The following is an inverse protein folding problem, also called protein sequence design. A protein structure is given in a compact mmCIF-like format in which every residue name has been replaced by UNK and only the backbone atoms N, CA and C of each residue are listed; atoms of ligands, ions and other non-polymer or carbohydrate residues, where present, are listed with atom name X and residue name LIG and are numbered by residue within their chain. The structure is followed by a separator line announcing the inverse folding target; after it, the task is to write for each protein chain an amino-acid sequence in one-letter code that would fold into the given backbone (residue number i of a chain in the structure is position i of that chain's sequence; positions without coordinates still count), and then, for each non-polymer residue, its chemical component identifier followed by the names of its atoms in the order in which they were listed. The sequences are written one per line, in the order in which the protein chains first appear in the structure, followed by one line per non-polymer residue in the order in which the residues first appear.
data_IF_550846174727
#
_entry.id   IF_550846174727
#
_cell.length_a   1.000
_cell.length_b   1.000
_cell.length_c   1.000
_cell.angle_alpha   90.00
_cell.angle_beta   90.00
_cell.angle_gamma   90.00
#
_symmetry.space_group_name_H-M   'P 1'
#
loop_
_entity.id
_entity.type
_entity.pdbx_description
1 polymer ?
#
# COMPACT_ATOMS: atom_id res chain seq x y z
N UNK A 1 27.15 -62.00 -38.10
CA UNK A 1 25.65 -61.12 -37.47
C UNK A 1 26.75 -59.49 -36.96
N UNK A 2 25.83 -58.42 -37.19
CA UNK A 2 25.05 -58.23 -38.28
C UNK A 2 26.16 -56.65 -38.91
N UNK A 3 26.57 -56.64 -40.40
CA UNK A 3 27.13 -55.56 -40.94
C UNK A 3 25.62 -54.12 -41.16
N UNK A 4 25.60 -53.73 -40.41
CA UNK A 4 24.80 -52.52 -40.12
C UNK A 4 25.19 -51.35 -41.09
N UNK A 5 24.81 -51.21 -42.45
CA UNK A 5 25.58 -51.08 -44.05
C UNK A 5 25.18 -49.52 -43.47
N UNK A 6 25.98 -49.02 -42.87
CA UNK A 6 25.07 -47.08 -43.00
C UNK A 6 24.58 -46.85 -44.07
N UNK A 7 23.37 -46.88 -44.71
CA UNK A 7 22.62 -46.33 -45.88
C UNK A 7 23.12 -45.06 -46.26
N UNK A 8 23.88 -44.29 -45.36
CA UNK A 8 23.96 -42.94 -44.91
C UNK A 8 25.58 -42.56 -46.06
N UNK A 9 26.27 -43.63 -45.57
CA UNK A 9 27.65 -43.70 -45.99
C UNK A 9 26.98 -43.90 -47.70
N UNK A 10 26.44 -44.86 -48.22
CA UNK A 10 26.14 -45.11 -49.79
C UNK A 10 25.58 -43.88 -50.72
N UNK A 11 24.62 -43.02 -50.09
CA UNK A 11 23.99 -41.95 -50.83
C UNK A 11 24.47 -40.91 -50.31
N UNK A 12 25.64 -40.46 -49.70
CA UNK A 12 26.89 -39.13 -50.65
C UNK A 12 27.07 -39.42 -51.77
N UNK A 13 26.26 -38.93 -52.39
CA UNK A 13 26.67 -38.16 -54.17
C UNK A 13 27.55 -37.26 -54.13
N UNK A 14 28.32 -37.21 -54.41
CA UNK A 14 29.31 -36.11 -55.11
C UNK A 14 29.27 -35.47 -56.26
N UNK A 15 28.02 -36.12 -57.09
CA UNK A 15 27.61 -35.27 -58.14
C UNK A 15 26.08 -34.54 -58.35
N UNK A 16 25.82 -33.02 -58.25
CA UNK A 16 25.18 -32.66 -57.84
C UNK A 16 24.48 -32.81 -59.13
N UNK A 17 22.84 -32.58 -58.37
CA UNK A 17 22.01 -32.93 -59.93
C UNK A 17 21.42 -31.78 -60.06
N UNK A 18 21.78 -31.07 -61.63
CA UNK A 18 20.73 -30.38 -62.05
C UNK A 18 19.60 -30.21 -62.25
N UNK A 19 18.94 -28.45 -61.90
CA UNK A 19 17.48 -28.44 -62.21
C UNK A 19 17.89 -27.41 -63.26
N UNK A 20 16.87 -27.60 -64.34
CA UNK A 20 16.60 -26.51 -65.46
C UNK A 20 15.04 -26.53 -65.01
N UNK A 21 14.62 -24.99 -65.36
CA UNK A 21 13.22 -25.23 -65.90
C UNK A 21 13.08 -25.06 -67.72
N UNK A 22 14.30 -24.48 -67.95
CA UNK A 22 14.12 -24.83 -69.51
C UNK A 22 13.95 -26.57 -69.91
N UNK A 23 13.39 -26.59 -71.01
CA UNK A 23 12.48 -27.05 -71.38
C UNK A 23 13.56 -28.18 -72.27
N UNK A 24 13.40 -29.71 -72.88
CA UNK A 24 14.12 -30.61 -72.98
C UNK A 24 13.57 -30.89 -74.67
N UNK A 25 13.92 -29.73 -75.22
CA UNK A 25 13.37 -30.29 -77.11
C UNK A 25 11.95 -29.57 -77.66
N UNK A 26 12.07 -28.56 -78.10
CA UNK A 26 11.09 -27.62 -78.34
C UNK A 26 9.95 -28.23 -79.50
N UNK A 27 10.15 -29.47 -80.39
CA UNK A 27 9.75 -30.09 -81.15
C UNK A 27 8.76 -31.05 -80.05
N UNK A 28 9.02 -31.63 -79.00
CA UNK A 28 8.15 -32.46 -77.90
C UNK A 28 6.89 -31.49 -77.88
N UNK A 29 7.19 -31.00 -77.76
CA UNK A 29 5.94 -29.54 -76.99
C UNK A 29 4.68 -29.32 -78.01
N UNK A 30 5.11 -29.71 -78.57
CA UNK A 30 3.68 -29.79 -80.09
C UNK A 30 2.77 -31.20 -80.10
N UNK A 31 3.26 -32.00 -79.56
CA UNK A 31 2.89 -33.10 -79.17
C UNK A 31 2.10 -33.79 -77.72
N UNK A 32 2.40 -33.18 -76.31
CA UNK A 32 1.83 -33.21 -75.25
C UNK A 32 1.49 -32.10 -74.64
N UNK A 33 0.02 -32.02 -75.00
CA UNK A 33 -0.53 -30.75 -73.98
C UNK A 33 -0.37 -30.68 -72.38
N UNK A 34 0.46 -31.17 -72.09
CA UNK A 34 1.25 -31.22 -70.48
C UNK A 34 2.52 -30.57 -70.43
N UNK A 35 2.25 -29.03 -69.73
CA UNK A 35 3.69 -28.19 -69.68
C UNK A 35 4.61 -29.30 -68.46
N UNK A 36 5.83 -29.44 -68.62
CA UNK A 36 6.92 -29.71 -68.25
C UNK A 36 7.11 -28.33 -66.95
N UNK A 37 7.02 -29.10 -65.83
CA UNK A 37 7.12 -28.47 -63.93
C UNK A 37 8.29 -28.14 -64.21
N UNK A 38 8.87 -29.11 -64.06
CA UNK A 38 10.54 -29.66 -63.49
C UNK A 38 11.19 -30.69 -64.81
N UNK A 39 12.49 -30.62 -64.96
CA UNK A 39 13.48 -31.58 -65.66
C UNK A 39 14.70 -31.99 -64.54
N UNK A 40 15.00 -33.14 -64.07
CA UNK A 40 15.65 -33.63 -63.96
C UNK A 40 17.33 -34.17 -64.56
N UNK A 41 18.65 -33.32 -64.34
CA UNK A 41 19.48 -33.91 -64.87
C UNK A 41 20.07 -34.90 -63.88
N UNK A 42 20.27 -36.19 -64.61
CA UNK A 42 20.66 -36.85 -63.55
C UNK A 42 22.49 -37.65 -64.09
N UNK A 43 22.77 -37.08 -64.04
CA UNK A 43 24.33 -38.28 -64.38
C UNK A 43 24.36 -39.49 -64.24
N UNK A 44 25.35 -40.03 -65.20
CA UNK A 44 25.30 -41.74 -65.15
C UNK A 44 26.02 -42.18 -64.08
N UNK A 45 26.89 -41.41 -63.49
CA UNK A 45 27.36 -41.95 -62.14
C UNK A 45 26.30 -42.28 -60.76
N UNK A 46 25.36 -41.66 -61.26
CA UNK A 46 24.00 -41.22 -60.10
C UNK A 46 23.10 -42.98 -60.73
N UNK A 47 23.08 -42.89 -61.65
CA UNK A 47 22.30 -43.95 -62.20
C UNK A 47 22.79 -45.18 -61.86
N UNK A 48 24.10 -45.59 -62.01
CA UNK A 48 24.72 -46.72 -61.84
C UNK A 48 24.99 -46.99 -60.52
N UNK A 49 24.68 -45.88 -59.44
CA UNK A 49 25.46 -45.96 -58.03
C UNK A 49 23.71 -46.86 -58.17
N UNK A 50 22.44 -46.07 -58.11
CA UNK A 50 21.15 -46.86 -57.82
C UNK A 50 20.72 -48.17 -58.01
N UNK A 51 21.49 -48.73 -59.27
CA UNK A 51 21.55 -49.91 -59.95
C UNK A 51 22.00 -51.05 -59.42
N UNK A 52 23.38 -50.43 -58.70
CA UNK A 52 23.79 -51.46 -57.43
C UNK A 52 23.13 -50.86 -56.17
N UNK A 53 22.41 -50.14 -55.90
CA UNK A 53 22.09 -50.73 -54.30
C UNK A 53 20.81 -51.50 -54.73
N UNK A 54 19.74 -51.12 -56.26
CA UNK A 54 19.05 -52.15 -55.98
C UNK A 54 18.76 -53.36 -56.20
N UNK A 55 20.13 -53.88 -57.35
CA UNK A 55 20.62 -55.12 -58.28
C UNK A 55 21.50 -55.63 -57.13
N UNK A 56 22.49 -54.89 -56.34
CA UNK A 56 23.99 -55.65 -56.47
C UNK A 56 23.32 -55.99 -55.12
N UNK A 57 22.86 -54.89 -53.78
CA UNK A 57 22.78 -55.12 -52.85
C UNK A 57 21.05 -55.97 -52.36
N UNK A 58 20.22 -55.71 -53.40
CA UNK A 58 18.89 -56.09 -52.99
C UNK A 58 18.12 -55.43 -52.24
N UNK A 59 18.16 -54.32 -51.90
CA UNK A 59 17.70 -53.09 -50.77
C UNK A 59 16.53 -52.82 -51.80
N UNK A 60 15.11 -53.36 -51.56
CA UNK A 60 14.46 -53.32 -52.41
C UNK A 60 12.86 -52.41 -51.47
N UNK A 61 13.26 -52.32 -50.42
CA UNK A 61 12.85 -50.99 -49.80
C UNK A 61 12.30 -49.64 -50.15
N UNK A 62 13.60 -49.13 -50.53
CA UNK A 62 13.76 -47.96 -51.02
C UNK A 62 13.18 -47.59 -52.82
N UNK A 63 12.00 -47.38 -53.17
CA UNK A 63 11.85 -46.67 -54.70
C UNK A 63 13.04 -45.97 -55.33
N UNK A 64 12.98 -46.25 -56.17
CA UNK A 64 14.20 -45.79 -57.33
C UNK A 64 13.71 -43.85 -57.18
N UNK A 65 12.12 -43.56 -56.98
CA UNK A 65 11.58 -42.35 -57.27
C UNK A 65 11.89 -41.61 -55.72
N UNK A 66 11.69 -42.56 -54.65
CA UNK A 66 13.01 -42.24 -53.27
C UNK A 66 14.24 -42.27 -53.20
N UNK A 67 15.00 -42.33 -54.07
CA UNK A 67 16.56 -42.91 -54.04
C UNK A 67 16.86 -41.39 -54.77
N UNK A 68 16.12 -40.93 -56.12
CA UNK A 68 15.51 -39.42 -56.74
C UNK A 68 15.69 -38.33 -55.41
N UNK A 69 14.79 -38.52 -54.66
CA UNK A 69 14.37 -37.62 -53.55
C UNK A 69 15.47 -37.54 -52.42
N UNK A 70 15.85 -38.83 -52.25
CA UNK A 70 17.18 -38.87 -51.18
C UNK A 70 18.26 -37.90 -52.19
N UNK A 71 18.86 -38.31 -53.33
CA UNK A 71 19.80 -37.85 -53.38
C UNK A 71 19.58 -36.55 -53.80
N UNK A 72 18.64 -35.74 -53.39
CA UNK A 72 18.76 -34.10 -53.52
C UNK A 72 18.55 -33.48 -51.74
N UNK A 73 19.94 -33.14 -52.02
CA UNK A 73 20.10 -31.89 -51.12
C UNK A 73 19.37 -30.53 -51.11
N UNK A 74 17.87 -31.14 -51.20
CA UNK A 74 16.62 -30.40 -51.36
C UNK A 74 16.46 -29.62 -49.87
N UNK A 75 16.59 -28.22 -49.99
CA UNK A 75 16.11 -27.52 -48.39
C UNK A 75 14.51 -27.17 -48.72
N UNK A 76 13.67 -27.09 -50.12
CA UNK A 76 12.32 -26.73 -50.17
C UNK A 76 11.42 -26.93 -51.30
N UNK A 77 11.95 -28.07 -51.68
CA UNK A 77 10.33 -29.17 -52.93
C UNK A 77 10.81 -29.99 -52.49
N UNK A 78 9.76 -30.77 -51.57
CA UNK A 78 8.75 -32.21 -51.43
C UNK A 78 7.33 -31.73 -52.42
N UNK A 79 8.48 -32.57 -53.43
CA UNK A 79 6.87 -32.31 -54.81
C UNK A 79 6.20 -33.63 -54.17
N UNK A 80 4.62 -33.47 -54.15
CA UNK A 80 3.77 -34.15 -53.67
C UNK A 80 3.62 -34.69 -55.23
N UNK A 81 3.72 -35.82 -55.84
CA UNK A 81 3.38 -36.66 -56.97
C UNK A 81 2.03 -36.98 -56.64
N UNK A 82 1.60 -37.19 -57.63
CA UNK A 82 -0.09 -38.29 -58.02
C UNK A 82 0.52 -40.08 -57.88
N UNK A 83 -0.09 -40.77 -57.31
CA UNK A 83 0.40 -42.17 -57.67
C UNK A 83 0.96 -42.65 -59.10
N UNK A 84 0.15 -42.23 -60.16
CA UNK A 84 0.42 -42.04 -61.57
C UNK A 84 1.99 -41.90 -62.35
N UNK A 85 1.84 -40.93 -61.66
CA UNK A 85 3.22 -40.17 -61.87
C UNK A 85 4.30 -40.64 -61.19
N UNK A 86 3.76 -41.25 -60.11
CA UNK A 86 5.44 -41.66 -58.94
C UNK A 86 5.18 -43.53 -60.02
N UNK A 87 4.38 -44.14 -60.07
CA UNK A 87 4.54 -45.13 -61.23
C UNK A 87 5.49 -44.86 -62.66
N UNK A 88 5.40 -44.20 -63.41
CA UNK A 88 6.03 -43.40 -64.35
C UNK A 88 6.87 -43.33 -64.33
N UNK A 89 7.59 -42.53 -63.54
CA UNK A 89 9.03 -42.16 -62.95
C UNK A 89 9.69 -42.95 -62.52
N UNK A 90 9.07 -44.05 -61.81
CA UNK A 90 9.94 -45.32 -61.10
C UNK A 90 10.03 -46.20 -62.40
N UNK A 91 9.77 -46.85 -63.56
CA UNK A 91 9.16 -47.81 -64.57
C UNK A 91 10.96 -46.86 -65.18
N UNK A 92 10.80 -45.02 -65.36
CA UNK A 92 11.48 -44.69 -66.28
C UNK A 92 12.79 -44.67 -65.66
N UNK A 93 12.83 -44.42 -64.33
CA UNK A 93 14.58 -44.38 -63.55
C UNK A 93 15.04 -46.02 -63.52
N UNK A 94 13.81 -46.86 -63.33
CA UNK A 94 14.78 -48.27 -63.69
C UNK A 94 15.32 -48.39 -64.87
N UNK A 95 14.65 -47.98 -65.93
CA UNK A 95 15.00 -47.99 -67.34
C UNK A 95 16.44 -47.65 -67.47
N UNK A 96 16.44 -46.16 -67.19
CA UNK A 96 17.80 -45.09 -67.13
C UNK A 96 18.85 -45.66 -66.50
N UNK A 97 18.24 -46.33 -65.20
CA UNK A 97 19.67 -46.96 -64.12
C UNK A 97 20.15 -48.36 -64.81
N UNK A 98 18.92 -48.72 -65.50
CA UNK A 98 19.92 -50.40 -66.02
C UNK A 98 20.66 -49.83 -67.64
N UNK A 99 20.37 -49.41 -68.06
CA UNK A 99 20.53 -48.92 -69.20
C UNK A 99 22.67 -48.04 -69.38
N UNK A 100 22.11 -47.15 -68.14
CA UNK A 100 23.36 -46.84 -68.12
C UNK A 100 24.55 -47.49 -67.26
N UNK A 101 24.04 -48.44 -66.77
CA UNK A 101 24.74 -49.82 -65.55
C UNK A 101 24.93 -50.89 -67.03
N UNK A 102 24.69 -51.49 -68.20
CA UNK A 102 24.66 -51.93 -69.28
C UNK A 102 25.77 -51.33 -70.21
N UNK A 103 24.82 -50.24 -70.36
CA UNK A 103 26.53 -49.18 -71.19
C UNK A 103 28.00 -49.21 -70.45
N UNK A 104 28.00 -49.34 -69.03
CA UNK A 104 29.39 -49.24 -68.31
C UNK A 104 29.74 -50.58 -67.92
N UNK A 105 29.45 -51.80 -67.97
CA UNK A 105 29.92 -52.99 -68.14
C UNK A 105 31.03 -53.29 -69.03
N UNK A 106 32.21 -53.55 -68.34
CA UNK A 106 33.25 -54.45 -69.16
C UNK A 106 34.07 -52.83 -69.69
N UNK A 107 33.76 -51.57 -69.61
CA UNK A 107 34.11 -50.56 -69.86
C UNK A 107 35.27 -49.96 -68.43
N UNK A 108 36.74 -49.81 -68.86
CA UNK A 108 37.73 -49.22 -68.60
C UNK A 108 38.98 -48.59 -69.17
N UNK A 109 39.30 -47.24 -68.45
CA UNK A 109 40.27 -46.05 -68.43
C UNK A 109 39.38 -44.95 -68.92
N UNK A 110 39.84 -44.27 -69.72
CA UNK A 110 39.22 -42.99 -70.59
C UNK A 110 37.81 -43.47 -71.17
N UNK A 111 37.63 -44.35 -71.76
CA UNK A 111 36.21 -44.70 -71.97
C UNK A 111 35.10 -44.97 -70.90
N UNK A 112 35.02 -45.45 -69.91
CA UNK A 112 34.52 -45.70 -68.75
C UNK A 112 34.29 -43.85 -68.48
N UNK A 113 35.31 -43.26 -67.91
CA UNK A 113 35.16 -41.64 -67.66
C UNK A 113 34.17 -40.85 -68.39
N UNK A 114 34.36 -40.86 -69.94
CA UNK A 114 33.66 -40.42 -70.86
C UNK A 114 31.96 -40.93 -70.68
N UNK A 115 31.74 -42.50 -70.14
CA UNK A 115 30.37 -42.56 -70.05
C UNK A 115 30.22 -42.28 -68.49
N UNK A 116 30.53 -42.15 -67.52
CA UNK A 116 30.02 -41.38 -66.14
C UNK A 116 29.78 -40.21 -66.74
N UNK A 117 30.25 -39.15 -67.67
CA UNK A 117 30.07 -38.10 -67.61
C UNK A 117 28.89 -37.52 -68.19
N UNK A 118 28.16 -38.61 -69.02
CA UNK A 118 26.90 -38.55 -69.30
C UNK A 118 25.88 -38.04 -67.95
N UNK A 119 24.80 -37.12 -69.02
CA UNK A 119 23.79 -36.98 -68.75
C UNK A 119 22.51 -37.03 -68.65
N UNK A 120 21.53 -37.86 -67.99
CA UNK A 120 19.99 -38.42 -68.69
C UNK A 120 18.87 -37.17 -68.42
N UNK A 121 18.24 -36.73 -69.02
CA UNK A 121 17.23 -35.75 -68.47
C UNK A 121 15.57 -36.30 -68.49
N UNK A 122 15.17 -36.02 -67.01
CA UNK A 122 13.81 -36.49 -66.78
C UNK A 122 13.18 -35.86 -66.32
N UNK A 123 11.72 -35.74 -67.07
CA UNK A 123 10.59 -34.60 -67.10
C UNK A 123 9.82 -34.95 -66.01
N UNK A 124 9.44 -34.16 -65.60
CA UNK A 124 7.95 -33.77 -64.39
C UNK A 124 7.12 -32.91 -64.81
N UNK A 125 5.78 -33.31 -65.18
CA UNK A 125 4.83 -32.55 -65.89
C UNK A 125 3.72 -31.93 -64.85
N UNK A 126 3.09 -30.54 -64.72
CA UNK A 126 2.55 -30.21 -64.44
C UNK A 126 1.35 -30.89 -63.73
N UNK A 127 0.57 -31.26 -64.58
CA UNK A 127 -0.21 -32.37 -64.55
C UNK A 127 -0.34 -33.48 -63.30
N UNK A 128 0.88 -34.00 -63.22
CA UNK A 128 1.72 -35.05 -62.15
C UNK A 128 1.27 -34.53 -60.64
N UNK A 129 1.53 -33.72 -60.56
CA UNK A 129 1.85 -33.26 -59.21
C UNK A 129 0.25 -33.04 -58.46
N UNK A 130 0.07 -33.10 -56.90
CA UNK A 130 -1.23 -32.68 -56.25
C UNK A 130 -1.50 -31.54 -55.87
N UNK A 131 -2.56 -31.19 -56.16
CA UNK A 131 -2.56 -29.99 -55.71
C UNK A 131 -3.09 -29.96 -54.03
N UNK A 132 -2.19 -28.52 -53.35
CA UNK A 132 -1.84 -28.48 -52.34
C UNK A 132 -2.76 -27.05 -51.96
N UNK A 133 -3.85 -26.66 -52.90
CA UNK A 133 -4.22 -25.51 -52.86
C UNK A 133 -5.35 -25.49 -51.24
N UNK A 134 -6.13 -26.73 -51.37
CA UNK A 134 -7.00 -26.61 -50.27
C UNK A 134 -6.46 -26.92 -48.83
N UNK A 135 -5.23 -27.97 -48.48
CA UNK A 135 -4.58 -27.73 -47.66
C UNK A 135 -3.96 -26.58 -47.24
N UNK A 136 -3.61 -25.44 -47.74
CA UNK A 136 -2.79 -24.25 -48.10
C UNK A 136 -4.30 -23.32 -47.70
N UNK A 137 -5.20 -23.26 -47.89
CA UNK A 137 -6.48 -22.58 -47.83
C UNK A 137 -7.35 -23.01 -46.35
N UNK A 138 -6.68 -24.50 -45.65
CA UNK A 138 -7.37 -25.20 -44.21
C UNK A 138 -6.26 -24.52 -43.15
N UNK A 139 -5.02 -24.15 -43.77
CA UNK A 139 -3.71 -23.88 -42.97
C UNK A 139 -3.98 -22.05 -42.73
N UNK A 140 -4.25 -21.71 -43.57
CA UNK A 140 -4.46 -19.86 -43.50
C UNK A 140 -5.98 -19.77 -42.74
N UNK A 141 -7.03 -20.61 -42.57
CA UNK A 141 -8.17 -20.09 -41.75
C UNK A 141 -7.71 -20.79 -40.28
N UNK A 142 -6.90 -22.02 -40.00
CA UNK A 142 -6.42 -22.18 -38.59
C UNK A 142 -6.01 -21.49 -38.08
N UNK A 143 -5.13 -20.97 -38.76
CA UNK A 143 -3.75 -19.42 -38.32
C UNK A 143 -4.55 -18.39 -37.88
N UNK A 144 -6.30 -18.17 -38.84
CA UNK A 144 -6.68 -16.99 -38.15
C UNK A 144 -7.39 -17.33 -37.18
N UNK A 145 -7.95 -18.29 -37.01
CA UNK A 145 -8.58 -18.86 -36.09
C UNK A 145 -7.86 -18.49 -34.53
N UNK A 146 -6.55 -18.99 -34.83
CA UNK A 146 -5.64 -19.06 -33.80
C UNK A 146 -4.96 -17.58 -33.37
N UNK A 147 -5.18 -16.90 -34.22
CA UNK A 147 -4.58 -15.40 -34.03
C UNK A 147 -6.35 -15.01 -33.01
N UNK A 148 -7.63 -15.02 -33.87
CA UNK A 148 -8.41 -14.92 -33.09
C UNK A 148 -8.79 -15.46 -31.59
N UNK A 149 -8.32 -16.33 -31.63
CA UNK A 149 -8.06 -16.87 -29.92
C UNK A 149 -7.62 -16.10 -29.29
N UNK A 150 -6.48 -16.35 -29.83
CA UNK A 150 -5.35 -15.13 -28.91
C UNK A 150 -5.22 -14.10 -28.18
N UNK A 151 -5.99 -13.14 -29.42
CA UNK A 151 -6.37 -11.86 -28.92
C UNK A 151 -8.15 -11.91 -28.17
N UNK A 152 -8.46 -13.10 -27.83
CA UNK A 152 -10.01 -13.15 -26.54
C UNK A 152 -9.03 -13.58 -25.77
N UNK A 153 -8.12 -14.53 -25.57
CA UNK A 153 -7.14 -15.22 -24.28
C UNK A 153 -6.69 -13.63 -23.58
N UNK A 154 -5.94 -12.69 -24.37
CA UNK A 154 -5.37 -11.65 -23.84
C UNK A 154 -6.35 -10.59 -23.20
N UNK A 155 -7.51 -10.64 -23.54
CA UNK A 155 -8.63 -9.74 -23.24
C UNK A 155 -9.60 -10.26 -22.24
N UNK A 156 -9.58 -11.72 -21.85
CA UNK A 156 -10.07 -12.64 -20.84
C UNK A 156 -9.14 -12.41 -19.57
N UNK A 157 -7.87 -12.61 -20.17
CA UNK A 157 -6.91 -12.18 -18.93
C UNK A 157 -7.03 -11.14 -18.42
N UNK A 158 -6.75 -10.08 -19.00
CA UNK A 158 -6.70 -8.44 -18.93
C UNK A 158 -7.66 -8.37 -17.60
N UNK A 159 -9.36 -8.95 -18.36
CA UNK A 159 -10.39 -8.70 -17.36
C UNK A 159 -10.81 -9.54 -16.32
N UNK A 160 -9.95 -10.46 -16.29
CA UNK A 160 -9.37 -11.31 -15.18
C UNK A 160 -8.83 -10.55 -14.23
N UNK A 161 -7.21 -10.07 -14.49
CA UNK A 161 -6.53 -8.95 -13.32
C UNK A 161 -7.62 -7.73 -13.25
N UNK A 162 -8.09 -6.87 -14.03
CA UNK A 162 -8.81 -6.02 -13.20
C UNK A 162 -10.12 -6.45 -12.44
N UNK A 163 -10.32 -8.03 -12.56
CA UNK A 163 -11.79 -8.14 -11.09
C UNK A 163 -10.80 -8.68 -10.66
N UNK A 164 -9.72 -8.94 -9.98
CA UNK A 164 -9.01 -9.64 -9.21
C UNK A 164 -8.53 -8.72 -8.27
N UNK A 165 -8.16 -7.07 -9.19
CA UNK A 165 -8.02 -6.01 -8.05
C UNK A 165 -9.26 -5.30 -7.55
N UNK A 166 -10.46 -5.25 -8.41
CA UNK A 166 -11.67 -5.08 -7.51
C UNK A 166 -11.99 -5.45 -6.54
N UNK A 167 -12.22 -6.75 -6.54
CA UNK A 167 -12.19 -7.80 -5.41
C UNK A 167 -10.91 -7.23 -3.97
N UNK A 168 -9.99 -7.44 -4.22
CA UNK A 168 -9.00 -6.58 -3.85
C UNK A 168 -9.22 -5.41 -2.70
N UNK A 169 -9.57 -4.46 -3.50
CA UNK A 169 -10.24 -3.17 -3.32
C UNK A 169 -11.74 -3.36 -2.28
N UNK A 170 -12.26 -4.10 -2.65
CA UNK A 170 -13.98 -4.37 -2.17
C UNK A 170 -13.23 -5.46 -0.30
N UNK A 171 -12.28 -6.10 -0.73
CA UNK A 171 -12.05 -6.44 0.61
C UNK A 171 -10.85 -5.44 1.69
N UNK A 172 -10.20 -4.80 1.12
CA UNK A 172 -9.89 -3.84 1.93
C UNK A 172 -10.80 -2.60 2.70
N UNK A 173 -11.92 -1.95 2.03
CA UNK A 173 -12.64 -1.64 2.48
C UNK A 173 -14.13 -1.95 3.36
N UNK A 174 -14.41 -3.03 3.04
CA UNK A 174 -14.63 -4.19 3.86
C UNK A 174 -14.53 -4.44 5.67
N UNK A 175 -12.97 -4.81 5.09
CA UNK A 175 -12.05 -4.58 6.70
C UNK A 175 -11.75 -3.35 7.25
N UNK A 176 -12.02 -2.13 6.45
CA UNK A 176 -11.96 -0.75 6.90
C UNK A 176 -13.22 -0.36 7.19
N UNK A 177 -14.71 -0.87 7.35
CA UNK A 177 -15.73 -1.06 7.82
C UNK A 177 -15.72 -1.60 8.75
N UNK A 178 -15.27 -2.74 8.94
CA UNK A 178 -15.33 -3.69 10.27
C UNK A 178 -14.85 -2.84 11.32
N UNK A 179 -13.29 -2.29 10.87
CA UNK A 179 -12.41 -1.42 12.11
C UNK A 179 -13.09 -0.80 12.38
N UNK A 180 -13.76 -0.04 11.42
CA UNK A 180 -14.67 1.26 12.54
C UNK A 180 -15.73 1.05 13.18
N UNK A 181 -16.72 0.29 12.97
CA UNK A 181 -17.57 -0.46 13.26
C UNK A 181 -16.92 -1.04 14.63
N UNK A 182 -16.53 -1.23 14.88
CA UNK A 182 -15.80 -2.30 16.26
C UNK A 182 -15.15 -0.69 17.26
N UNK A 183 -14.37 0.50 16.28
CA UNK A 183 -13.92 1.62 16.75
C UNK A 183 -15.23 2.35 17.46
N UNK A 184 -16.55 2.36 16.57
CA UNK A 184 -17.24 3.10 16.79
C UNK A 184 -18.41 2.51 18.58
N UNK A 185 -18.25 1.14 18.21
CA UNK A 185 -18.63 0.43 19.61
C UNK A 185 -18.05 0.74 20.86
N UNK A 186 -16.78 0.28 20.50
CA UNK A 186 -15.43 1.12 21.88
C UNK A 186 -16.17 2.41 22.37
N UNK A 187 -15.81 3.44 21.55
CA UNK A 187 -16.53 4.90 21.56
C UNK A 187 -18.16 4.99 22.13
N UNK A 188 -19.15 4.03 21.49
CA UNK A 188 -20.27 4.32 22.56
C UNK A 188 -20.15 3.67 23.60
N UNK A 189 -19.62 2.69 24.11
CA UNK A 189 -19.42 1.75 25.72
C UNK A 189 -18.81 3.20 26.39
N UNK A 190 -17.69 3.80 25.78
CA UNK A 190 -17.11 4.92 26.60
C UNK A 190 -18.02 5.92 26.99
N UNK A 191 -19.23 6.63 25.43
CA UNK A 191 -19.90 7.54 26.05
C UNK A 191 -21.19 7.30 27.06
N UNK A 192 -21.29 5.62 27.09
CA UNK A 192 -22.53 5.22 28.12
C UNK A 192 -21.58 5.44 29.17
N UNK A 193 -20.61 4.98 29.98
CA UNK A 193 -19.90 5.14 30.80
C UNK A 193 -19.20 6.37 31.09
N UNK A 194 -19.58 7.51 30.07
CA UNK A 194 -19.48 8.74 30.52
C UNK A 194 -20.83 9.60 30.91
N UNK A 195 -21.62 9.04 30.21
CA UNK A 195 -23.07 9.50 30.69
C UNK A 195 -23.63 9.08 32.06
N UNK A 196 -23.21 7.55 32.32
CA UNK A 196 -23.28 7.25 33.80
C UNK A 196 -22.87 7.84 34.96
N UNK A 197 -21.52 8.37 34.19
CA UNK A 197 -20.19 9.31 35.51
C UNK A 197 -21.16 10.61 35.57
N UNK A 198 -21.42 11.15 34.38
CA UNK A 198 -22.55 12.49 34.85
C UNK A 198 -23.87 12.20 35.50
N UNK A 199 -24.20 11.11 34.78
CA UNK A 199 -25.37 10.90 35.73
C UNK A 199 -25.19 10.72 37.37
N UNK A 200 -24.11 10.13 37.81
CA UNK A 200 -23.90 10.09 39.01
C UNK A 200 -23.38 11.13 39.32
N UNK A 201 -22.79 12.43 39.14
CA UNK A 201 -22.60 13.71 39.14
C UNK A 201 -24.15 14.49 39.11
N UNK A 202 -24.92 14.31 38.29
CA UNK A 202 -25.77 14.98 38.30
C UNK A 202 -26.74 14.96 39.27
N UNK A 203 -26.92 13.55 39.77
CA UNK A 203 -27.66 12.32 41.37
C UNK A 203 -27.37 13.49 42.29
N UNK A 204 -25.77 13.79 41.95
CA UNK A 204 -25.33 14.65 43.42
C UNK A 204 -25.30 15.65 43.43
N UNK A 205 -25.68 16.79 42.04
CA UNK A 205 -25.83 18.08 41.84
C UNK A 205 -27.18 18.71 41.53
N UNK A 206 -28.47 17.46 41.50
CA UNK A 206 -29.78 17.93 41.20
C UNK A 206 -30.56 18.04 42.33
N UNK A 207 -30.47 19.21 43.00
CA UNK A 207 -30.78 19.64 44.14
C UNK A 207 -33.06 19.74 43.29
N UNK A 208 -33.45 19.31 43.81
CA UNK A 208 -34.56 19.60 44.21
C UNK A 208 -35.19 20.19 45.34
N UNK A 209 -34.25 19.49 46.51
CA UNK A 209 -34.29 20.81 48.07
C UNK A 209 -32.91 20.19 48.49
N UNK A 210 -31.99 20.83 48.15
CA UNK A 210 -30.75 20.27 49.05
C UNK A 210 -30.67 18.63 49.46
N UNK A 211 -29.55 17.35 48.82
CA UNK A 211 -30.08 16.22 49.39
C UNK A 211 -29.23 15.83 50.28
N UNK A 212 -29.97 14.85 51.09
CA UNK A 212 -29.59 14.46 52.67
C UNK A 212 -28.04 13.76 52.94
N UNK A 213 -27.39 14.10 51.83
CA UNK A 213 -25.94 13.15 51.35
C UNK A 213 -24.96 14.47 51.46
N UNK A 214 -24.99 15.56 51.21
CA UNK A 214 -24.57 16.77 50.80
C UNK A 214 -24.66 17.81 51.85
N UNK A 215 -25.52 17.68 52.85
CA UNK A 215 -25.87 18.94 53.60
C UNK A 215 -24.27 19.08 54.93
N UNK A 216 -24.33 20.12 54.54
CA UNK A 216 -23.27 20.74 55.41
C UNK A 216 -24.09 20.81 57.03
N UNK A 217 -23.50 19.35 57.39
CA UNK A 217 -24.18 18.80 59.20
C UNK A 217 -23.77 20.04 59.80
N UNK A 218 -22.60 21.09 59.65
CA UNK A 218 -22.05 21.74 60.32
C UNK A 218 -23.07 23.05 60.89
N UNK A 219 -22.71 23.75 62.15
CA UNK A 219 -23.69 24.40 62.67
C UNK A 219 -24.07 25.87 61.22
N UNK A 220 -25.03 26.21 61.36
CA UNK A 220 -25.26 27.32 60.96
C UNK A 220 -24.96 28.32 61.57
N UNK A 221 -24.78 29.62 60.38
CA UNK A 221 -24.06 30.80 60.99
C UNK A 221 -24.22 31.50 61.99
N UNK A 222 -25.83 31.51 62.16
CA UNK A 222 -26.09 31.90 63.50
C UNK A 222 -25.88 31.06 64.76
N UNK A 223 -25.41 29.73 64.50
CA UNK A 223 -25.69 28.82 65.65
C UNK A 223 -24.09 28.53 66.10
N UNK A 224 -23.45 29.39 65.42
CA UNK A 224 -21.85 29.71 65.57
C UNK A 224 -21.39 30.67 66.07
N UNK A 225 -20.35 30.31 67.29
CA UNK A 225 -20.24 31.76 68.40
C UNK A 225 -19.28 33.35 67.65
N UNK A 226 -19.49 34.29 67.89
CA UNK A 226 -18.65 35.21 67.25
C UNK A 226 -17.59 35.30 66.60
N UNK A 227 -16.47 34.54 67.54
CA UNK A 227 -15.35 34.76 66.59
C UNK A 227 -15.40 33.22 65.58
N UNK A 228 -16.22 32.07 65.67
CA UNK A 228 -16.46 31.73 64.63
C UNK A 228 -17.23 32.25 63.00
N UNK A 229 -18.05 32.98 63.49
CA UNK A 229 -18.78 34.12 62.39
C UNK A 229 -18.29 35.00 61.87
N UNK A 230 -16.91 35.60 62.85
CA UNK A 230 -16.02 36.25 62.22
C UNK A 230 -14.83 35.77 61.36
N UNK A 231 -14.97 34.38 61.98
CA UNK A 231 -13.85 33.74 60.52
C UNK A 231 -14.34 33.17 59.49
N UNK A 232 -15.56 32.81 59.61
CA UNK A 232 -16.65 32.51 58.16
C UNK A 232 -17.14 33.69 57.31
N UNK A 233 -16.85 34.40 57.98
CA UNK A 233 -17.22 35.73 57.28
C UNK A 233 -15.52 36.77 56.39
N UNK A 234 -14.83 36.22 57.11
CA UNK A 234 -13.22 36.39 56.50
C UNK A 234 -13.02 35.47 55.19
N UNK A 235 -13.18 34.23 55.79
CA UNK A 235 -13.40 32.94 54.78
C UNK A 235 -14.25 33.69 53.62
N UNK A 236 -15.59 33.95 53.69
CA UNK A 236 -16.58 34.24 52.33
C UNK A 236 -16.09 35.61 52.10
N UNK A 237 -15.05 36.91 52.61
CA UNK A 237 -14.80 37.94 52.07
C UNK A 237 -13.53 37.41 51.20
N UNK A 238 -12.66 36.35 51.25
CA UNK A 238 -11.38 36.24 50.17
C UNK A 238 -11.73 35.67 49.76
N UNK A 239 -12.53 34.62 49.39
CA UNK A 239 -12.96 33.76 48.37
C UNK A 239 -14.17 34.73 47.65
N UNK A 240 -15.05 35.71 47.94
CA UNK A 240 -15.36 36.57 47.31
C UNK A 240 -14.81 37.62 46.35
N UNK A 241 -13.76 37.97 46.96
CA UNK A 241 -12.24 38.04 46.44
C UNK A 241 -11.86 37.86 45.24
N UNK A 242 -11.49 36.33 45.57
CA UNK A 242 -11.42 35.74 44.29
C UNK A 242 -11.66 35.46 43.23
N UNK A 243 -13.37 34.75 43.79
CA UNK A 243 -14.33 34.64 42.68
C UNK A 243 -14.71 35.70 41.35
N UNK A 244 -14.71 36.77 42.12
CA UNK A 244 -15.05 38.39 41.68
C UNK A 244 -13.63 38.98 40.85
N UNK A 245 -12.41 38.45 41.12
CA UNK A 245 -11.30 39.32 40.43
C UNK A 245 -11.50 39.52 39.17
N UNK A 246 -11.79 38.42 38.39
CA UNK A 246 -11.96 39.00 37.33
C UNK A 246 -12.94 40.35 36.21
N UNK A 247 -13.14 40.64 37.78
CA UNK A 247 -14.15 41.87 37.43
C UNK A 247 -13.21 43.23 37.39
N UNK A 248 -12.06 42.89 37.87
CA UNK A 248 -10.76 44.04 37.82
C UNK A 248 -10.56 43.95 36.71
N UNK A 249 -10.29 43.41 35.37
CA UNK A 249 -9.89 43.12 34.05
C UNK A 249 -11.06 44.23 33.44
N UNK A 250 -11.78 44.16 33.83
CA UNK A 250 -13.40 44.99 33.03
C UNK A 250 -13.99 46.21 33.43
N UNK A 251 -12.08 46.60 34.28
CA UNK A 251 -12.22 48.43 35.16
C UNK A 251 -13.42 47.86 36.56
N UNK A 252 -14.05 47.44 36.87
CA UNK A 252 -14.52 47.26 38.39
C UNK A 252 -13.72 46.85 39.31
N UNK A 253 -14.07 47.74 40.63
CA UNK A 253 -13.61 47.49 41.58
C UNK A 253 -14.27 46.83 42.92
N UNK A 254 -14.24 45.82 43.10
CA UNK A 254 -14.76 45.69 44.81
C UNK A 254 -15.28 46.37 46.04
N UNK A 255 -16.30 47.07 46.44
CA UNK A 255 -16.08 48.10 47.19
C UNK A 255 -16.86 47.18 48.30
N UNK A 256 -18.18 47.17 48.01
CA UNK A 256 -18.76 46.34 49.09
C UNK A 256 -19.54 45.58 48.31
N UNK A 257 -19.99 43.69 50.02
CA UNK A 257 -20.94 43.17 49.16
C UNK A 257 -22.01 43.16 50.30
N UNK A 258 -23.28 42.56 50.04
CA UNK A 258 -24.64 41.95 50.84
C UNK A 258 -24.31 40.90 51.07
N UNK A 259 -24.84 40.37 51.87
CA UNK A 259 -24.84 39.23 52.29
C UNK A 259 -26.27 38.99 52.78
N UNK A 260 -27.58 38.41 52.45
CA UNK A 260 -28.35 38.04 53.45
C UNK A 260 -28.51 36.21 53.15
N UNK A 261 -28.82 36.48 54.95
CA UNK A 261 -29.44 35.14 55.12
C UNK A 261 -30.92 34.64 54.93
N UNK A 262 -30.85 33.18 54.40
CA UNK A 262 -31.82 32.32 54.29
C UNK A 262 -32.96 32.43 54.73
N UNK A 263 -32.38 32.39 56.44
CA UNK A 263 -33.20 31.51 57.56
C UNK A 263 -33.64 32.60 58.27
N UNK A 264 -33.06 33.69 58.58
CA UNK A 264 -32.57 35.13 59.55
C UNK A 264 -33.40 36.19 58.95
N UNK A 265 -33.08 36.45 57.23
CA UNK A 265 -33.49 38.03 56.63
C UNK A 265 -32.03 39.07 57.33
N UNK A 266 -31.67 38.10 58.32
CA UNK A 266 -30.21 39.44 58.82
C UNK A 266 -29.23 39.47 57.41
N UNK A 267 -28.88 41.26 57.40
CA UNK A 267 -28.18 41.35 56.33
C UNK A 267 -26.90 41.53 56.98
N UNK A 268 -25.34 41.05 56.25
CA UNK A 268 -24.10 41.09 56.59
C UNK A 268 -23.38 42.08 55.40
N UNK A 269 -23.25 43.18 56.00
CA UNK A 269 -22.37 43.93 54.58
C UNK A 269 -20.99 43.39 54.89
N UNK A 270 -19.90 43.25 54.04
CA UNK A 270 -18.63 43.12 53.60
C UNK A 270 -17.92 44.29 52.93
N UNK A 271 -17.26 45.00 53.71
CA UNK A 271 -16.38 46.01 53.30
C UNK A 271 -15.07 45.94 52.85
N UNK A 272 -14.90 45.91 51.30
CA UNK A 272 -13.28 45.74 51.26
C UNK A 272 -12.61 46.99 51.36
N UNK A 273 -13.25 48.22 51.32
CA UNK A 273 -12.48 49.51 51.78
C UNK A 273 -11.81 49.48 53.19
N UNK A 274 -10.10 49.14 52.94
CA UNK A 274 -9.52 49.43 54.19
C UNK A 274 -8.75 50.61 54.29
N UNK A 275 -9.60 51.85 55.06
CA UNK A 275 -8.74 52.59 55.98
C UNK A 275 -8.52 52.58 57.11
N UNK A 276 -6.64 52.55 56.94
CA UNK A 276 -5.94 52.22 58.00
C UNK A 276 -6.14 52.64 59.31
N UNK A 277 -7.34 52.57 59.75
CA UNK A 277 -7.91 53.59 60.91
C UNK A 277 -7.18 53.22 62.00
N UNK A 278 -6.58 51.92 62.57
CA UNK A 278 -6.03 51.98 63.49
C UNK A 278 -4.48 51.58 64.26
N UNK A 279 -3.63 52.18 63.29
CA UNK A 279 -2.25 52.22 63.22
C UNK A 279 -2.10 53.62 64.14
N UNK A 280 -0.77 53.55 65.21
CA UNK A 280 -0.58 54.69 65.70
C UNK A 280 -0.08 56.24 64.67
N UNK A 281 0.35 56.23 63.84
CA UNK A 281 0.46 57.13 62.86
C UNK A 281 -0.36 58.22 62.94
N UNK A 282 -2.07 57.27 62.67
CA UNK A 282 -3.24 58.02 62.60
C UNK A 282 -3.99 57.75 63.50
N UNK A 283 -3.74 57.72 64.57
CA UNK A 283 -4.08 58.68 66.07
C UNK A 283 -4.28 59.60 65.96
N UNK A 284 -5.32 60.57 66.51
CA UNK A 284 -4.83 61.79 67.03
C UNK A 284 -4.18 62.29 68.15
N UNK A 285 -3.45 63.37 67.99
CA UNK A 285 -2.58 64.12 69.04
C UNK A 285 -3.01 63.47 70.60
N UNK A 286 -4.23 63.83 70.49
CA UNK A 286 -4.71 63.99 72.67
C UNK A 286 -4.52 62.37 72.11
N UNK A 287 -4.45 61.24 71.74
CA UNK A 287 -4.92 59.63 71.74
C UNK A 287 -3.37 59.17 71.49
N UNK A 288 -2.19 60.17 70.64
CA UNK A 288 -1.01 59.53 70.81
C UNK A 288 -0.36 59.94 72.63
N UNK A 289 -0.47 61.21 72.75
CA UNK A 289 -0.30 61.62 73.75
C UNK A 289 -0.67 60.66 75.20
N UNK A 290 -2.14 60.32 74.93
CA UNK A 290 -2.10 58.82 76.11
C UNK A 290 -1.08 58.20 76.06
N UNK A 291 -1.12 57.51 75.04
CA UNK A 291 -0.19 56.39 74.43
C UNK A 291 1.18 56.31 75.16
N UNK A 292 1.81 57.50 74.70
CA UNK A 292 3.30 58.69 75.35
C UNK A 292 3.47 58.17 76.63
N UNK A 293 2.40 58.88 77.24
CA UNK A 293 2.26 59.03 79.00
C UNK A 293 2.64 57.69 79.39
N UNK A 294 1.31 56.39 78.96
CA UNK A 294 1.68 55.07 79.26
C UNK A 294 2.76 54.22 79.10
N UNK A 295 3.85 54.94 77.86
CA UNK A 295 5.28 54.14 77.66
C UNK A 295 5.98 54.85 78.37
N UNK A 296 5.31 56.02 79.07
CA UNK A 296 6.33 56.56 79.53
C UNK A 296 6.64 55.83 81.50
N UNK A 297 5.26 55.49 81.89
CA UNK A 297 5.22 55.50 82.92
C UNK A 297 5.85 53.33 83.01
N UNK A 298 5.45 52.78 81.86
CA UNK A 298 5.77 51.57 81.92
C UNK A 298 7.57 51.70 81.87
N UNK A 299 7.76 52.26 81.22
CA UNK A 299 9.51 52.24 81.02
C UNK A 299 10.23 52.97 82.63
N UNK A 300 9.46 53.47 83.15
CA UNK A 300 9.93 54.30 84.59
C UNK A 300 9.48 53.23 85.59
N UNK A 301 8.74 52.43 85.28
CA UNK A 301 8.68 51.03 86.44
C UNK A 301 9.09 49.73 85.92
N UNK A 302 9.73 49.64 84.57
CA UNK A 302 10.12 48.71 83.79
C UNK A 302 8.98 47.49 83.73
N UNK A 303 7.70 47.78 83.46
CA UNK A 303 6.68 47.16 83.74
C UNK A 303 6.81 46.78 82.07
N UNK A 304 6.99 45.75 81.75
CA UNK A 304 7.10 44.36 80.79
C UNK A 304 5.77 44.66 78.92
N UNK A 305 6.17 44.32 78.04
CA UNK A 305 5.24 44.37 77.49
C UNK A 305 3.84 43.31 77.71
N UNK A 306 4.45 42.25 77.94
CA UNK A 306 3.50 41.34 78.46
C UNK A 306 2.82 41.26 80.08
N UNK A 307 3.59 41.97 80.33
CA UNK A 307 2.66 42.39 82.08
C UNK A 307 1.31 43.84 81.58
N UNK A 308 1.99 44.62 80.74
CA UNK A 308 1.06 45.64 79.96
C UNK A 308 -0.21 44.99 79.52
N UNK A 309 0.36 43.53 78.28
CA UNK A 309 -1.11 43.58 77.72
C UNK A 309 -1.99 42.70 78.64
N UNK A 310 -1.53 41.28 79.67
CA UNK A 310 -2.53 41.20 80.64
C UNK A 310 -3.10 42.36 81.09
N UNK A 311 -2.43 43.32 81.87
CA UNK A 311 -3.82 44.23 82.52
C UNK A 311 -4.32 45.22 81.41
N UNK A 312 -4.09 45.51 80.24
CA UNK A 312 -5.41 46.05 79.03
C UNK A 312 -6.30 45.27 79.05
N UNK A 313 -5.85 43.64 79.00
CA UNK A 313 -7.12 42.62 78.66
C UNK A 313 -7.65 42.70 79.59
N UNK A 314 -7.08 43.21 81.35
CA UNK A 314 -8.45 42.69 82.59
C UNK A 314 -9.33 43.61 82.18
N UNK A 315 -8.75 44.80 81.78
CA UNK A 315 -9.27 46.22 82.42
C UNK A 315 -9.60 47.02 80.84
N UNK A 316 -10.78 46.55 80.05
CA UNK A 316 -10.72 47.27 79.04
C UNK A 316 -11.41 48.96 78.54
N UNK A 317 -11.40 49.49 79.68
CA UNK A 317 -11.98 50.58 79.68
C UNK A 317 -10.90 51.71 79.69
N UNK A 318 -10.92 52.64 78.82
CA UNK A 318 -9.95 53.11 79.08
C UNK A 318 -8.37 53.57 78.26
N UNK A 319 -7.78 52.31 78.76
CA UNK A 319 -6.29 51.49 78.16
C UNK A 319 -6.38 51.98 76.87
N UNK A 320 -4.98 52.15 76.38
CA UNK A 320 -4.35 52.26 75.01
C UNK A 320 -4.17 50.58 74.98
N UNK A 321 -4.64 50.12 73.19
CA UNK A 321 -4.45 48.68 73.46
C UNK A 321 -2.48 48.24 73.20
N UNK A 322 -2.25 47.15 74.09
CA UNK A 322 -1.04 46.94 73.82
C UNK A 322 -0.17 46.72 72.73
N UNK A 323 -0.56 46.67 71.35
CA UNK A 323 0.25 47.18 69.59
C UNK A 323 0.28 48.43 69.83
N UNK A 324 -0.66 49.43 70.26
CA UNK A 324 -0.24 50.88 70.07
C UNK A 324 1.03 51.33 70.85
N UNK A 325 1.27 50.79 71.83
CA UNK A 325 2.34 50.56 72.91
C UNK A 325 3.53 49.93 72.41
N UNK A 326 3.36 49.22 71.24
CA UNK A 326 4.37 48.55 70.89
C UNK A 326 5.10 49.61 69.53
N UNK A 327 4.00 49.97 69.11
CA UNK A 327 4.30 51.14 67.52
C UNK A 327 4.99 52.44 68.23
N UNK A 328 4.39 52.74 69.02
CA UNK A 328 4.66 53.96 69.65
C UNK A 328 6.37 53.97 69.92
N UNK A 329 6.79 52.87 71.01
CA UNK A 329 8.09 52.62 71.57
C UNK A 329 9.29 52.13 70.28
N UNK A 330 8.65 51.52 69.06
CA UNK A 330 9.49 51.32 68.00
C UNK A 330 9.18 52.61 67.22
N UNK A 331 8.76 53.56 66.92
CA UNK A 331 8.57 54.76 66.80
C UNK A 331 9.49 55.48 67.47
N UNK A 332 9.64 55.94 68.62
CA UNK A 332 10.23 56.70 69.45
C UNK A 332 12.11 55.69 69.48
N UNK A 333 12.07 54.88 69.49
CA UNK A 333 13.52 54.02 69.23
C UNK A 333 14.19 54.78 67.87
N UNK A 334 13.38 54.47 66.67
CA UNK A 334 13.38 55.25 65.73
C UNK A 334 14.68 56.87 65.56
N UNK A 335 13.96 57.22 66.31
CA UNK A 335 14.01 58.83 66.89
C UNK A 335 15.49 59.05 67.51
N UNK A 336 15.79 57.92 68.16
CA UNK A 336 16.81 57.78 69.33
C UNK A 336 17.78 56.97 69.35
N UNK A 337 17.93 56.44 68.21
CA UNK A 337 18.58 55.54 68.07
C UNK A 337 19.95 56.19 67.20
N UNK A 338 21.14 56.99 68.20
CA UNK A 338 22.08 57.32 67.62
C UNK A 338 23.26 55.63 67.25
#
# INVERSE_FOLDING_TARGET
MSEELNIHDYLKFKSTLTFSSESCLLYIRKQNSNEVFITFSIPYEILIKWHQIKVVKKLFVLSYVDLLFLSQNLPSCTLNLKEEAKLRLEARLRELSYSAAKECTGTKGATRIKILKKVKKLAVYQSEIEDASQLLSKINSLEKEKKELQEQLETLEARCDSLVQEVAEFRQTTQRAADLEQSYSEISDQNDKLKEYVDSLVDRDSCKHCDSNYRNNGRTYNEVSYTQKQRKLKVLKSNSERALWFLESFGFKLDKLFLSDCQTGEKVTLQYNNEKKSAYQFLSEEDKDKVRNVVYIMDKFCVSDAAYHEFSMTNNDGLPRSYLIKQCRQDLNKVYSI
#
